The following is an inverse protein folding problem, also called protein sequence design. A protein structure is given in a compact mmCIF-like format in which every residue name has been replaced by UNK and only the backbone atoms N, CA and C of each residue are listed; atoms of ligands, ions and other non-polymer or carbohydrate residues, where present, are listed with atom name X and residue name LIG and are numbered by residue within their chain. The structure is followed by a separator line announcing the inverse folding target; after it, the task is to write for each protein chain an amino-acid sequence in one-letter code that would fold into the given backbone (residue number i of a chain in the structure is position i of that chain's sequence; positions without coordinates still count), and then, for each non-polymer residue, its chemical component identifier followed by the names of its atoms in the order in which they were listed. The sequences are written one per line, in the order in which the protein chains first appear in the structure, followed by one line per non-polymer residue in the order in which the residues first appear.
data_IF_116234583883
#
_entry.id   IF_116234583883
#
_cell.length_a   1.000
_cell.length_b   1.000
_cell.length_c   1.000
_cell.angle_alpha   90.00
_cell.angle_beta   90.00
_cell.angle_gamma   90.00
#
_symmetry.space_group_name_H-M   'P 1'
#
loop_
_entity.id
_entity.type
_entity.pdbx_description
1 polymer ?
#
# COMPACT_ATOMS: atom_id res chain seq x y z
N UNK A 1 -12.21 6.20 3.32
CA UNK A 1 -12.29 6.13 4.54
C UNK A 1 -11.47 4.59 5.12
N UNK A 2 -11.10 4.67 6.10
CA UNK A 2 -10.68 3.73 6.95
C UNK A 2 -11.14 2.78 7.69
N UNK A 3 -11.47 1.71 7.28
CA UNK A 3 -12.22 0.78 8.50
C UNK A 3 -11.87 -0.33 9.14
N UNK A 4 -12.18 -0.98 9.65
CA UNK A 4 -11.73 -2.77 10.16
C UNK A 4 -13.44 -3.10 9.84
N UNK A 5 -12.59 -4.22 9.13
CA UNK A 5 -13.63 -5.26 8.54
C UNK A 5 -13.96 -6.22 9.13
N UNK A 6 -14.82 -6.97 9.77
CA UNK A 6 -14.83 -8.65 10.19
C UNK A 6 -15.81 -9.85 9.37
N UNK A 7 -15.50 -10.36 9.84
CA UNK A 7 -16.48 -11.82 8.98
C UNK A 7 -15.90 -12.34 7.82
N UNK A 8 -16.86 -12.00 6.65
CA UNK A 8 -15.75 -12.44 5.52
C UNK A 8 -15.50 -10.51 4.69
N UNK A 9 -15.27 -9.82 5.73
CA UNK A 9 -14.77 -8.04 5.05
C UNK A 9 -16.30 -7.57 5.03
N UNK A 10 -17.62 -8.07 5.35
CA UNK A 10 -18.87 -7.77 5.21
C UNK A 10 -19.17 -7.06 6.30
N UNK A 11 -18.50 -7.29 7.51
CA UNK A 11 -19.04 -6.40 8.70
C UNK A 11 -18.41 -5.14 9.16
N UNK A 12 -18.91 -3.96 9.21
CA UNK A 12 -18.34 -2.88 9.29
C UNK A 12 -18.06 -2.63 11.46
N UNK A 13 -16.91 -3.14 12.04
CA UNK A 13 -16.77 -3.54 13.23
C UNK A 13 -16.44 -1.89 13.66
N UNK A 14 -15.39 -0.81 12.90
CA UNK A 14 -14.67 -0.02 13.13
C UNK A 14 -14.36 1.29 12.21
N UNK A 15 -14.55 2.44 12.61
CA UNK A 15 -14.54 3.31 11.75
C UNK A 15 -12.76 4.28 12.58
N UNK A 16 -11.60 4.34 11.79
CA UNK A 16 -10.44 5.00 12.42
C UNK A 16 -10.04 6.50 11.31
N UNK A 17 -9.90 7.09 11.78
CA UNK A 17 -9.21 8.93 11.37
C UNK A 17 -8.54 8.26 10.16
N UNK A 18 -8.77 8.55 9.18
CA UNK A 18 -7.75 8.33 7.78
C UNK A 18 -6.40 8.91 8.33
N UNK A 19 -5.65 8.07 7.46
CA UNK A 19 -3.89 7.69 7.50
C UNK A 19 -4.21 9.25 6.55
N UNK A 20 -3.02 10.25 6.76
CA UNK A 20 -2.23 11.26 6.07
C UNK A 20 -0.92 11.04 5.51
N UNK A 21 -0.82 11.47 4.34
CA UNK A 21 0.87 11.32 4.15
C UNK A 21 0.88 11.21 2.72
N UNK A 22 2.01 10.64 2.12
CA UNK A 22 1.99 10.47 1.15
C UNK A 22 3.02 8.99 1.12
N UNK A 23 2.54 8.20 -0.40
CA UNK A 23 3.39 6.90 -0.67
C UNK A 23 3.97 7.10 -2.26
N UNK A 24 4.63 6.31 -2.27
CA UNK A 24 5.23 5.74 -3.70
C UNK A 24 4.96 4.28 -3.87
N UNK A 25 3.88 4.22 -4.96
CA UNK A 25 3.62 2.63 -5.44
C UNK A 25 5.16 2.68 -6.36
N UNK A 26 5.17 1.27 -6.15
CA UNK A 26 6.26 0.35 -6.95
C UNK A 26 5.61 -1.02 -7.71
N UNK A 27 5.80 -1.13 -9.61
CA UNK A 27 5.28 -2.24 -9.95
C UNK A 27 6.58 -2.59 -10.63
N UNK A 28 6.84 -4.47 -10.31
CA UNK A 28 7.77 -4.81 -11.18
C UNK A 28 6.49 -5.58 -12.75
N UNK A 29 7.18 -5.86 -14.01
CA UNK A 29 6.49 -5.59 -15.12
C UNK A 29 5.33 -7.42 -14.92
N UNK A 30 6.39 -8.48 -14.49
CA UNK A 30 5.92 -9.29 -13.69
C UNK A 30 4.45 -9.67 -12.78
N UNK A 31 3.90 -10.46 -12.91
CA UNK A 31 2.34 -10.44 -12.60
C UNK A 31 2.35 -11.73 -11.49
N UNK A 32 1.87 -11.72 -10.63
CA UNK A 32 1.40 -12.99 -9.87
C UNK A 32 0.24 -13.34 -10.00
N UNK A 33 0.06 -15.00 -9.88
CA UNK A 33 -1.20 -15.64 -10.06
C UNK A 33 -1.76 -15.57 -8.62
N UNK A 34 -2.80 -15.00 -8.27
CA UNK A 34 -3.56 -15.15 -7.22
C UNK A 34 -3.57 -16.47 -6.75
N UNK A 35 -4.12 -17.03 -7.73
CA UNK A 35 -4.43 -18.43 -7.03
C UNK A 35 -3.19 -18.74 -6.72
N UNK A 36 -2.19 -18.87 -7.60
CA UNK A 36 -0.94 -19.52 -6.81
C UNK A 36 -0.91 -19.10 -5.73
N UNK A 37 -0.56 -17.65 -5.57
CA UNK A 37 -0.63 -16.94 -4.07
C UNK A 37 -1.15 -17.42 -3.09
N UNK A 38 -2.48 -17.77 -3.00
CA UNK A 38 -3.08 -18.82 -1.86
C UNK A 38 -3.14 -19.96 -2.11
N UNK A 39 -2.46 -20.84 -3.05
CA UNK A 39 -2.36 -21.88 -2.85
C UNK A 39 -0.75 -22.49 -1.72
N UNK A 40 -0.02 -20.97 -1.94
CA UNK A 40 1.33 -20.94 -0.92
C UNK A 40 1.22 -20.47 0.03
N UNK A 41 0.33 -20.02 0.25
CA UNK A 41 -0.10 -19.55 1.61
C UNK A 41 -0.98 -20.14 2.43
N UNK A 42 -2.03 -21.44 1.87
CA UNK A 42 -2.25 -22.56 2.81
C UNK A 42 -1.49 -23.24 2.57
N UNK A 43 0.04 -23.52 2.43
CA UNK A 43 0.82 -24.33 2.70
C UNK A 43 2.12 -23.48 3.80
N UNK A 44 1.63 -22.61 4.11
CA UNK A 44 2.50 -21.41 5.76
C UNK A 44 2.22 -22.34 6.76
N UNK A 45 2.65 -22.02 7.66
CA UNK A 45 2.50 -22.81 9.02
C UNK A 45 1.92 -21.32 9.65
N UNK A 46 2.42 -20.15 9.72
CA UNK A 46 2.61 -19.01 10.59
C UNK A 46 1.85 -18.05 9.49
N UNK A 47 0.44 -17.27 10.17
CA UNK A 47 -0.46 -16.27 10.03
C UNK A 47 -0.13 -15.49 10.86
N UNK A 48 0.19 -14.17 10.15
CA UNK A 48 0.22 -13.06 11.43
C UNK A 48 -1.31 -13.00 11.72
N UNK A 49 -1.68 -12.47 13.26
CA UNK A 49 -2.83 -11.84 13.60
C UNK A 49 -2.26 -10.45 14.10
N UNK A 50 -3.66 -9.79 13.66
CA UNK A 50 -3.20 -7.91 14.03
C UNK A 50 -3.05 -8.35 15.65
N UNK A 51 -2.65 -7.45 16.48
CA UNK A 51 -2.85 -7.41 18.13
C UNK A 51 -3.81 -6.49 17.84
N UNK A 52 -4.39 -6.80 19.35
CA UNK A 52 -5.79 -5.82 19.73
C UNK A 52 -5.93 -4.36 19.30
N UNK A 53 -7.11 -3.93 18.29
CA UNK A 53 -6.35 -2.43 17.77
C UNK A 53 -7.52 -1.63 18.90
N UNK A 54 -8.16 -2.26 19.75
CA UNK A 54 -8.86 -1.09 20.82
C UNK A 54 -8.70 0.34 21.13
N UNK A 55 -7.26 0.02 21.38
CA UNK A 55 -6.62 1.70 21.62
C UNK A 55 -6.52 2.86 20.30
N UNK A 56 -6.35 1.99 19.39
CA UNK A 56 -5.78 2.45 17.92
C UNK A 56 -7.56 3.48 17.37
N UNK A 57 -6.75 4.79 17.36
CA UNK A 57 -7.83 5.60 16.92
C UNK A 57 -7.65 6.20 15.27
N UNK A 58 -6.01 6.20 14.81
CA UNK A 58 -5.72 6.44 14.02
C UNK A 58 -5.20 5.18 13.04
N UNK A 59 -5.63 5.34 11.56
CA UNK A 59 -4.87 4.16 10.77
C UNK A 59 -3.42 4.52 10.52
N UNK A 60 -2.90 5.78 10.84
CA UNK A 60 -1.70 5.86 10.68
C UNK A 60 -0.94 4.88 12.07
N UNK A 61 -1.81 4.33 13.19
CA UNK A 61 -1.18 3.85 14.31
C UNK A 61 -1.49 2.11 14.06
N UNK A 62 -1.76 1.87 13.08
CA UNK A 62 -2.03 0.34 12.77
C UNK A 62 -0.46 0.07 12.28
N UNK A 63 -0.36 -1.69 12.36
CA UNK A 63 0.85 -1.31 12.00
C UNK A 63 0.32 -2.35 10.58
N UNK A 64 1.57 -2.40 9.74
CA UNK A 64 1.45 -2.19 8.45
C UNK A 64 1.86 -3.70 8.40
N UNK A 65 0.74 -5.23 7.71
CA UNK A 65 1.35 -6.29 7.34
C UNK A 65 0.08 -7.01 6.26
N UNK A 66 0.77 -7.76 5.63
CA UNK A 66 0.21 -8.68 4.59
C UNK A 66 1.09 -10.13 4.73
N UNK A 67 -0.30 -10.92 5.15
CA UNK A 67 -0.26 -12.43 5.22
C UNK A 67 0.10 -13.17 4.01
N UNK A 68 -0.30 -12.37 2.90
CA UNK A 68 -0.18 -13.12 1.34
C UNK A 68 1.65 -12.46 1.14
N UNK A 69 2.38 -11.68 1.56
CA UNK A 69 3.25 -11.38 1.52
C UNK A 69 4.28 -12.91 0.90
N UNK A 70 4.75 -13.12 2.29
CA UNK A 70 5.72 -14.55 1.91
C UNK A 70 5.00 -15.59 0.89
N UNK A 71 3.73 -15.78 0.88
CA UNK A 71 3.76 -16.16 -0.09
C UNK A 71 3.98 -16.26 -1.44
N UNK A 72 3.71 -15.05 -1.93
CA UNK A 72 3.49 -14.39 -2.95
C UNK A 72 4.92 -14.22 -3.40
N UNK A 73 5.90 -13.46 -2.37
CA UNK A 73 7.33 -13.78 -2.84
C UNK A 73 8.04 -15.35 -3.15
N UNK A 74 7.98 -16.51 -2.87
CA UNK A 74 8.16 -17.74 -2.61
C UNK A 74 7.30 -17.74 -3.89
N UNK A 75 6.06 -17.29 -4.38
CA UNK A 75 5.62 -17.71 -5.96
C UNK A 75 6.65 -16.81 -7.07
N UNK A 76 7.25 -15.38 -6.47
CA UNK A 76 7.76 -14.78 -7.65
C UNK A 76 8.97 -13.87 -7.10
N UNK A 77 10.14 -14.27 -6.60
CA UNK A 77 11.03 -13.94 -6.05
C UNK A 77 11.00 -12.53 -6.18
N UNK A 78 11.58 -12.08 -7.58
CA UNK A 78 11.28 -10.59 -7.56
C UNK A 78 10.61 -9.55 -6.55
N UNK A 79 9.73 -10.11 -6.44
CA UNK A 79 8.89 -9.24 -5.15
C UNK A 79 9.42 -8.86 -4.10
N UNK A 80 10.30 -9.72 -3.64
CA UNK A 80 11.39 -9.55 -2.31
C UNK A 80 12.17 -8.47 -2.47
N UNK A 81 12.92 -8.77 -3.77
CA UNK A 81 14.07 -7.89 -4.26
C UNK A 81 13.70 -6.76 -4.24
N UNK A 82 11.89 -6.48 -4.79
CA UNK A 82 11.70 -5.06 -4.94
C UNK A 82 11.60 -4.34 -3.62
N UNK A 83 10.81 -5.39 -2.87
CA UNK A 83 10.42 -4.69 -1.39
C UNK A 83 11.68 -4.36 -0.84
N UNK A 84 13.16 -5.11 -0.83
CA UNK A 84 14.15 -4.82 -0.26
C UNK A 84 14.86 -3.59 -0.57
N UNK A 85 14.94 -3.18 -1.99
CA UNK A 85 15.18 -2.58 -2.85
C UNK A 85 14.61 -1.10 -2.35
N UNK A 86 12.97 -1.50 -2.00
CA UNK A 86 12.40 -0.03 -1.94
C UNK A 86 12.05 0.76 -0.13
N UNK A 87 12.59 -0.51 0.55
CA UNK A 87 12.92 -0.35 1.80
C UNK A 87 14.26 0.33 1.84
N UNK A 88 15.13 0.03 0.72
CA UNK A 88 16.42 0.76 1.06
C UNK A 88 16.50 1.92 0.61
N UNK A 89 15.72 2.90 0.10
CA UNK A 89 15.73 4.16 -0.19
C UNK A 89 15.37 5.40 0.45
N UNK A 90 16.17 6.44 0.11
CA UNK A 90 16.23 7.47 0.95
C UNK A 90 14.60 8.15 1.66
N UNK A 91 14.57 8.16 2.74
CA UNK A 91 13.32 9.31 2.67
C UNK A 91 11.79 8.18 2.70
N UNK A 92 11.99 6.84 2.86
CA UNK A 92 11.37 5.94 3.37
C UNK A 92 10.98 5.52 4.73
N UNK A 93 10.18 5.89 5.11
CA UNK A 93 9.45 5.84 6.78
C UNK A 93 9.96 4.93 7.32
N UNK A 94 9.96 4.78 8.23
CA UNK A 94 10.40 3.66 9.34
C UNK A 94 9.08 3.75 10.36
N UNK A 95 8.49 2.51 11.08
CA UNK A 95 7.90 2.48 12.30
C UNK A 95 8.87 2.53 13.56
N UNK A 96 8.21 2.42 14.43
CA UNK A 96 8.89 3.12 16.19
C UNK A 96 9.98 2.01 16.13
N UNK A 97 10.19 0.55 15.71
CA UNK A 97 11.07 -0.46 15.85
C UNK A 97 12.29 -0.27 14.81
N UNK A 98 12.10 0.54 13.46
CA UNK A 98 13.06 1.20 13.09
C UNK A 98 13.05 0.44 11.40
N UNK A 99 11.72 -0.62 11.31
CA UNK A 99 11.65 -1.29 9.97
C UNK A 99 10.94 -0.30 8.98
N UNK A 100 11.56 -0.54 8.11
CA UNK A 100 10.66 0.40 6.67
C UNK A 100 9.48 0.09 7.03
N UNK A 101 8.14 1.51 6.44
CA UNK A 101 6.99 1.06 6.22
C UNK A 101 6.89 0.63 4.69
N UNK A 102 7.02 -0.43 4.06
CA UNK A 102 7.15 -0.94 2.92
C UNK A 102 6.34 -2.60 2.91
N UNK A 103 5.32 -2.58 2.08
CA UNK A 103 3.82 -3.46 2.60
C UNK A 103 3.54 -3.50 1.03
N UNK A 104 3.38 -4.96 0.51
CA UNK A 104 2.88 -5.45 -0.53
C UNK A 104 1.35 -5.64 -0.71
N UNK A 105 1.13 -5.01 -2.40
CA UNK A 105 -0.29 -4.93 -2.38
C UNK A 105 -0.72 -6.44 -2.94
N UNK A 106 -1.90 -6.70 -1.49
CA UNK A 106 -2.56 -7.69 -1.59
C UNK A 106 -1.67 -9.09 -2.24
N UNK A 107 -1.88 -9.49 -3.08
CA UNK A 107 -0.84 -10.82 -3.93
C UNK A 107 0.00 -10.27 -4.71
N UNK A 108 0.28 -8.79 -4.84
CA UNK A 108 1.47 -8.42 -5.71
C UNK A 108 0.69 -8.14 -7.25
N UNK A 109 1.74 -7.76 -8.04
CA UNK A 109 2.78 -7.05 -7.99
C UNK A 109 3.29 -5.58 -7.35
N UNK A 110 2.21 -5.15 -7.25
CA UNK A 110 2.74 -3.62 -6.51
C UNK A 110 2.47 -3.58 -4.80
N UNK A 111 4.13 -2.62 -5.07
CA UNK A 111 4.25 -2.21 -3.70
C UNK A 111 3.80 -0.82 -3.06
N UNK A 112 3.94 -0.56 -2.21
CA UNK A 112 3.98 0.68 -1.67
C UNK A 112 4.88 1.03 -0.68
N UNK A 113 5.73 1.96 -0.23
CA UNK A 113 6.08 2.62 0.72
C UNK A 113 5.88 3.41 1.08
N UNK A 114 5.38 3.69 2.22
CA UNK A 114 4.94 5.32 3.35
C UNK A 114 6.37 5.94 3.15
N UNK A 115 6.11 7.17 2.96
CA UNK A 115 7.29 8.19 2.71
C UNK A 115 7.11 9.70 3.86
N UNK A 116 8.39 9.58 4.71
CA UNK A 116 8.86 10.35 5.48
C UNK A 116 8.40 11.67 4.93
N UNK A 117 7.79 12.22 6.90
CA UNK A 117 7.07 14.01 6.56
C UNK A 117 8.22 14.68 6.21
N UNK A 118 7.89 15.91 6.18
CA UNK A 118 9.65 16.96 5.52
C UNK A 118 9.63 16.71 4.56
N UNK A 119 9.43 17.16 3.20
CA UNK A 119 9.79 17.95 2.05
C UNK A 119 9.24 16.05 1.22
N UNK A 120 8.34 15.34 1.77
CA UNK A 120 7.71 14.13 1.23
C UNK A 120 7.41 14.22 -0.35
N UNK A 121 7.20 14.99 -0.61
CA UNK A 121 6.90 15.61 -2.44
C UNK A 121 8.23 15.25 -3.06
N UNK A 122 9.38 15.57 -2.75
CA UNK A 122 10.62 15.45 -3.42
C UNK A 122 11.26 14.47 -2.98
N UNK A 123 11.38 13.92 -1.77
CA UNK A 123 11.31 12.74 -1.75
C UNK A 123 10.66 11.57 -2.22
N UNK A 124 9.66 11.26 -2.64
CA UNK A 124 8.69 10.63 -3.09
C UNK A 124 9.27 10.63 -4.66
N UNK A 125 9.22 12.32 -5.17
CA UNK A 125 9.84 12.04 -6.40
C UNK A 125 11.48 11.37 -6.97
N UNK A 126 12.43 11.70 -6.34
CA UNK A 126 13.68 10.61 -6.01
C UNK A 126 13.19 9.39 -5.68
N UNK A 127 12.80 9.13 -5.47
CA UNK A 127 12.53 7.49 -5.21
C UNK A 127 11.41 6.43 -6.56
N UNK A 128 10.31 7.70 -7.00
CA UNK A 128 10.11 7.57 -8.44
C UNK A 128 10.80 7.48 -9.32
N UNK A 129 11.96 8.24 -9.28
CA UNK A 129 13.00 8.41 -10.41
C UNK A 129 13.50 7.03 -10.54
N UNK A 130 14.34 6.51 -9.29
CA UNK A 130 14.85 5.44 -8.93
C UNK A 130 14.26 4.36 -9.53
N UNK A 131 13.09 4.22 -9.38
CA UNK A 131 11.86 3.12 -9.75
C UNK A 131 12.25 3.01 -10.93
N UNK A 132 12.03 3.82 -11.87
CA UNK A 132 12.03 4.13 -13.08
C UNK A 132 13.35 4.19 -13.91
N UNK A 133 14.51 4.43 -13.43
CA UNK A 133 15.96 4.30 -13.88
C UNK A 133 16.15 2.47 -14.02
N UNK A 134 15.34 1.25 -12.81
CA UNK A 134 15.67 0.23 -12.78
C UNK A 134 14.49 -0.36 -13.90
N UNK A 135 13.67 0.55 -14.86
CA UNK A 135 12.61 0.07 -15.30
C UNK A 135 11.68 -0.28 -14.76
N UNK A 136 11.25 -0.10 -13.66
CA UNK A 136 9.68 -0.20 -12.68
C UNK A 136 8.49 0.48 -12.80
N UNK A 137 7.27 0.21 -12.89
CA UNK A 137 6.23 1.43 -13.11
C UNK A 137 6.42 1.87 -11.78
N UNK A 138 6.22 3.35 -11.69
CA UNK A 138 6.41 3.89 -10.23
C UNK A 138 5.59 5.17 -10.18
N UNK A 139 4.52 5.60 -8.84
CA UNK A 139 3.53 6.61 -8.69
C UNK A 139 4.09 6.91 -7.45
N UNK A 140 4.07 8.16 -7.18
CA UNK A 140 3.46 8.89 -5.98
C UNK A 140 1.90 9.20 -5.59
N UNK A 141 1.45 9.17 -4.75
CA UNK A 141 -0.19 8.80 -4.59
C UNK A 141 0.28 9.64 -2.86
N UNK A 142 -0.97 10.43 -2.45
CA UNK A 142 -1.40 10.65 -1.02
C UNK A 142 -2.82 9.97 -0.41
N UNK A 143 -2.59 9.36 0.69
CA UNK A 143 -3.91 8.99 1.33
C UNK A 143 -5.16 9.76 1.12
N UNK A 144 -6.52 8.92 0.45
CA UNK A 144 -7.41 9.84 0.43
C UNK A 144 -8.30 10.11 1.61
N UNK A 145 -8.37 10.92 2.51
CA UNK A 145 -9.14 10.59 3.32
C UNK A 145 -11.18 10.04 3.15
N UNK A 146 -11.74 10.30 1.96
CA UNK A 146 -12.90 9.68 1.53
C UNK A 146 -12.74 8.47 0.70
N UNK A 147 -13.28 7.17 1.15
CA UNK A 147 -13.04 5.74 -0.04
C UNK A 147 -14.23 6.96 -1.09
N UNK A 148 -15.37 7.03 -0.69
CA UNK A 148 -16.11 7.53 -1.83
C UNK A 148 -17.09 8.46 -1.94
N UNK A 149 -17.13 9.24 -3.29
CA UNK A 149 -17.50 10.93 -3.16
C UNK A 149 -18.49 10.05 -3.98
N UNK A 150 -20.11 11.01 -3.60
CA UNK A 150 -20.77 11.09 -4.91
C UNK A 150 -20.81 12.64 -5.22
N UNK A 151 -20.93 12.42 -6.36
CA UNK A 151 -20.86 13.88 -7.13
C UNK A 151 -22.02 14.08 -7.66
N UNK A 152 -22.89 14.58 -6.64
CA UNK A 152 -24.42 15.24 -7.56
C UNK A 152 -24.08 16.22 -9.00
N UNK A 153 -24.57 15.70 -9.73
CA UNK A 153 -24.37 16.05 -11.20
C UNK A 153 -24.77 17.67 -11.46
N UNK A 154 -24.83 18.62 -10.42
CA UNK A 154 -25.22 20.03 -9.92
C UNK A 154 -23.90 20.49 -9.78
N UNK A 155 -22.37 20.63 -10.35
CA UNK A 155 -21.38 21.39 -9.95
C UNK A 155 -19.72 20.71 -10.53
N UNK A 156 -19.93 20.43 -11.70
CA UNK A 156 -18.99 20.18 -12.46
C UNK A 156 -18.55 21.98 -12.79
N UNK A 157 -18.39 23.14 -12.13
CA UNK A 157 -17.41 24.03 -12.34
C UNK A 157 -16.30 24.05 -12.20
N UNK A 158 -15.38 23.87 -13.11
CA UNK A 158 -13.77 24.11 -13.48
C UNK A 158 -13.03 23.43 -12.68
N UNK A 159 -11.70 22.51 -13.33
CA UNK A 159 -11.09 22.50 -12.81
C UNK A 159 -10.51 20.79 -12.27
N UNK A 160 -11.15 19.85 -12.38
CA UNK A 160 -10.95 18.22 -12.83
C UNK A 160 -10.49 18.17 -14.27
N UNK A 161 -9.74 17.82 -14.57
CA UNK A 161 -9.34 16.95 -15.95
C UNK A 161 -10.11 15.60 -16.06
N UNK A 162 -10.77 15.60 -17.24
CA UNK A 162 -11.58 14.53 -17.71
C UNK A 162 -11.18 13.48 -17.28
N UNK A 163 -11.49 12.23 -16.08
CA UNK A 163 -11.15 10.71 -15.79
C UNK A 163 -10.45 10.10 -17.13
N UNK A 164 -9.39 10.00 -17.54
CA UNK A 164 -8.70 9.37 -18.31
C UNK A 164 -9.02 7.82 -18.17
N UNK A 165 -9.67 7.40 -19.19
CA UNK A 165 -9.99 5.79 -18.66
C UNK A 165 -8.39 4.72 -18.67
N UNK A 166 -8.51 4.19 -17.38
CA UNK A 166 -7.21 3.56 -17.67
C UNK A 166 -8.05 1.92 -17.44
N UNK A 167 -7.47 1.62 -18.79
CA UNK A 167 -7.75 -0.10 -19.31
C UNK A 167 -6.41 -0.38 -19.56
#
# INVERSE_FOLDING_TARGET
GCVQLGGKGDVLERTFEPARGTVVLVKIDEGVSTKAAYAAFDELAAVQHAESTDAIESAAELPLFNNLAAASEQVLPALAETREWLASQPGVAHDAAGEAEVLLCGSGSATFAVVEDGDSIRKAADIVAAAKLKGMWARSCSFAPIGVRVLDGQGAGSNLGAPRKIW
#
